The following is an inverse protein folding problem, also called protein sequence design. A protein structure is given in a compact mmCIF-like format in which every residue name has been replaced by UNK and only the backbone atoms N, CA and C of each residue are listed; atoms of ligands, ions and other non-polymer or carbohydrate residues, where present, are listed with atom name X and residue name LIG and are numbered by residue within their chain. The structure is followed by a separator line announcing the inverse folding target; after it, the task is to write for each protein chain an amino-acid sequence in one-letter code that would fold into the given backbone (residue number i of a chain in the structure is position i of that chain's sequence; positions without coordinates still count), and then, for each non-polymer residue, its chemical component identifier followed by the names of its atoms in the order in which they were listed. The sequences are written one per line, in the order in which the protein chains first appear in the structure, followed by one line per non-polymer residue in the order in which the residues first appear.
data_IF_508490474858
#
_entry.id   IF_508490474858
#
_cell.length_a   1.000
_cell.length_b   1.000
_cell.length_c   1.000
_cell.angle_alpha   90.00
_cell.angle_beta   90.00
_cell.angle_gamma   90.00
#
_symmetry.space_group_name_H-M   'P 1'
#
loop_
_entity.id
_entity.type
_entity.pdbx_description
1 polymer ?
#
# COMPACT_ATOMS: atom_id res chain seq x y z
N UNK A 1 8.45 -7.55 -22.79
CA UNK A 1 8.13 -6.47 -22.54
C UNK A 1 6.65 -6.70 -21.59
N UNK A 2 5.37 -7.73 -22.94
CA UNK A 2 4.13 -7.81 -22.63
C UNK A 2 4.30 -8.35 -21.10
N UNK A 3 4.97 -9.26 -21.01
CA UNK A 3 4.82 -10.39 -19.30
C UNK A 3 4.65 -8.61 -18.16
N UNK A 4 6.20 -8.48 -18.00
CA UNK A 4 6.68 -7.03 -17.46
C UNK A 4 5.56 -6.37 -17.14
N UNK A 5 4.80 -5.76 -18.28
CA UNK A 5 3.77 -5.03 -18.56
C UNK A 5 2.69 -5.41 -17.50
N UNK A 6 2.00 -6.81 -17.83
CA UNK A 6 1.25 -7.51 -17.39
C UNK A 6 1.15 -7.27 -15.79
N UNK A 7 2.48 -8.05 -15.30
CA UNK A 7 2.52 -8.00 -14.08
C UNK A 7 2.69 -7.02 -13.49
N UNK A 8 3.09 -5.82 -14.06
CA UNK A 8 2.94 -4.28 -13.43
C UNK A 8 1.90 -3.46 -13.55
N UNK A 9 1.02 -4.12 -14.43
CA UNK A 9 -0.74 -3.73 -14.36
C UNK A 9 -1.17 -4.54 -12.93
N UNK A 10 -0.83 -5.40 -13.16
CA UNK A 10 -1.71 -6.36 -11.86
C UNK A 10 -1.58 -5.88 -10.56
N UNK A 11 0.00 -5.80 -10.21
CA UNK A 11 0.77 -5.24 -9.15
C UNK A 11 -0.43 -3.81 -8.62
N UNK A 12 -0.51 -2.70 -10.07
CA UNK A 12 -0.77 -1.56 -9.29
C UNK A 12 -2.51 -2.01 -9.09
N UNK A 13 -2.95 -2.90 -9.85
CA UNK A 13 -4.48 -3.07 -9.54
C UNK A 13 -4.88 -3.99 -8.33
N UNK A 14 -3.47 -4.93 -7.88
CA UNK A 14 -3.91 -5.16 -6.82
C UNK A 14 -3.47 -4.23 -5.30
N UNK A 15 -2.48 -3.16 -5.58
CA UNK A 15 -2.38 -2.45 -4.43
C UNK A 15 -3.51 -1.30 -4.26
N UNK A 16 -3.98 -1.21 -5.67
CA UNK A 16 -5.41 -0.20 -5.71
C UNK A 16 -6.52 -0.68 -4.61
N UNK A 17 -6.57 -1.98 -4.96
CA UNK A 17 -7.54 -3.04 -4.36
C UNK A 17 -7.91 -2.95 -2.82
N UNK A 18 -6.37 -3.00 -2.76
CA UNK A 18 -5.33 -3.24 -1.58
C UNK A 18 -5.94 -1.71 -0.29
N UNK A 19 -5.58 -1.02 -0.88
CA UNK A 19 -5.86 0.46 -0.56
C UNK A 19 -7.04 0.81 -0.64
N UNK A 20 -8.26 0.47 -1.04
CA UNK A 20 -9.61 0.77 -0.87
C UNK A 20 -9.96 0.20 -0.02
N UNK A 21 -9.66 -1.09 0.29
CA UNK A 21 -10.54 -2.42 0.94
C UNK A 21 -9.78 -1.59 2.70
N UNK A 22 -8.35 -1.59 2.70
CA UNK A 22 -7.75 -0.56 4.19
C UNK A 22 -8.17 0.43 4.32
N UNK A 23 -8.34 1.33 3.56
CA UNK A 23 -8.91 2.72 3.64
C UNK A 23 -10.06 2.88 3.68
N UNK A 24 -11.07 2.02 3.47
CA UNK A 24 -12.47 1.70 4.36
C UNK A 24 -12.36 1.23 5.29
N UNK A 25 -11.54 0.70 5.65
CA UNK A 25 -11.58 -0.74 7.19
C UNK A 25 -10.61 0.20 8.34
N UNK A 26 -9.67 1.60 8.15
CA UNK A 26 -8.82 1.53 8.92
C UNK A 26 -8.70 2.91 8.34
N UNK A 27 -9.25 3.71 7.96
CA UNK A 27 -9.41 5.58 7.62
C UNK A 27 -8.34 6.14 8.78
N UNK A 28 -9.26 6.29 9.69
CA UNK A 28 -8.41 7.36 10.84
C UNK A 28 -7.18 6.98 11.43
N UNK A 29 -7.05 5.48 11.52
CA UNK A 29 -5.69 5.38 11.94
C UNK A 29 -4.08 5.50 10.75
N UNK A 30 -4.65 5.52 9.51
CA UNK A 30 -3.85 5.36 8.62
C UNK A 30 -4.00 7.17 7.89
N UNK A 31 -4.95 7.33 7.83
CA UNK A 31 -4.68 9.44 8.13
C UNK A 31 -3.38 9.88 8.59
N UNK A 32 -3.91 9.50 10.37
CA UNK A 32 -2.63 9.61 11.42
C UNK A 32 -1.11 9.16 10.71
N UNK A 33 -1.25 7.78 10.50
CA UNK A 33 -0.22 7.02 10.14
C UNK A 33 0.95 8.03 9.08
N UNK A 34 0.11 8.31 8.54
CA UNK A 34 0.61 9.02 7.08
C UNK A 34 0.91 10.65 7.05
N UNK A 35 0.18 10.96 8.16
CA UNK A 35 0.21 12.94 8.63
C UNK A 35 1.70 13.56 8.53
N UNK A 36 2.63 12.55 9.58
CA UNK A 36 4.04 13.19 9.40
C UNK A 36 4.15 13.68 8.44
N UNK A 37 3.90 13.14 6.79
CA UNK A 37 4.46 13.49 5.30
C UNK A 37 3.96 14.65 4.94
N UNK A 38 2.87 15.52 5.35
CA UNK A 38 1.95 16.57 4.95
C UNK A 38 2.00 17.36 6.06
N UNK A 39 1.55 17.02 7.44
CA UNK A 39 1.68 18.32 8.49
C UNK A 39 2.96 19.03 8.37
N UNK A 40 2.54 20.57 8.30
CA UNK A 40 3.90 21.34 8.59
C UNK A 40 4.59 21.27 9.91
N UNK A 41 5.73 21.43 10.56
CA UNK A 41 6.18 21.50 11.95
C UNK A 41 5.03 22.52 12.89
N UNK A 42 4.66 23.62 12.03
CA UNK A 42 3.62 24.30 12.75
C UNK A 42 2.32 24.42 13.24
N UNK A 43 1.90 22.88 12.55
CA UNK A 43 1.06 22.14 12.88
C UNK A 43 0.89 21.10 12.75
N UNK A 44 1.48 20.65 13.74
CA UNK A 44 1.93 19.21 13.62
C UNK A 44 0.99 18.17 14.29
N UNK A 45 -0.22 18.82 15.25
CA UNK A 45 -1.00 17.43 15.86
C UNK A 45 -2.41 16.55 14.51
N UNK A 46 -2.07 15.49 14.20
CA UNK A 46 -3.01 15.34 13.64
C UNK A 46 -4.35 14.74 13.68
N UNK A 47 -5.38 15.17 13.20
CA UNK A 47 -6.60 15.10 13.63
C UNK A 47 -6.93 14.42 12.74
N UNK A 48 -8.20 13.43 12.88
CA UNK A 48 -9.30 13.09 11.23
C UNK A 48 -10.56 13.29 12.04
N UNK A 49 -11.00 14.34 11.52
CA UNK A 49 -12.71 14.26 11.61
C UNK A 49 -13.31 13.57 10.65
N UNK A 50 -14.78 12.91 11.44
CA UNK A 50 -15.68 12.37 10.84
C UNK A 50 -16.93 12.83 10.94
N UNK A 51 -16.96 13.62 9.19
CA UNK A 51 -18.81 14.67 9.11
C UNK A 51 -19.50 13.71 8.37
N UNK A 52 -20.48 12.92 9.23
CA UNK A 52 -21.91 12.35 8.84
C UNK A 52 -22.41 12.73 8.73
N UNK A 53 -23.03 13.06 7.36
CA UNK A 53 -24.66 13.67 6.40
C UNK A 53 -25.55 12.68 6.38
N UNK A 54 -26.76 13.22 6.86
CA UNK A 54 -28.24 12.58 6.61
C UNK A 54 -28.69 13.77 5.27
N UNK A 55 -29.05 12.68 4.32
CA UNK A 55 -29.73 13.40 3.49
C UNK A 55 -31.02 12.78 2.81
N UNK A 56 -31.89 12.95 2.02
CA UNK A 56 -32.43 11.96 1.08
C UNK A 56 -32.15 11.20 0.77
N UNK A 57 -31.02 10.94 -0.15
CA UNK A 57 -30.01 10.12 -0.55
C UNK A 57 -29.20 8.79 0.62
N UNK A 58 -29.42 8.75 1.85
CA UNK A 58 -28.69 8.11 2.68
C UNK A 58 -27.89 9.19 3.81
N UNK A 59 -27.62 7.73 4.51
CA UNK A 59 -26.14 8.25 5.05
C UNK A 59 -24.53 8.54 4.72
N UNK A 60 -24.58 9.36 4.92
CA UNK A 60 -22.76 9.18 3.88
C UNK A 60 -21.88 9.74 5.07
N UNK A 61 -20.62 9.26 5.23
CA UNK A 61 -19.66 9.58 6.08
C UNK A 61 -18.54 9.78 5.57
N UNK A 62 -17.91 10.85 5.46
CA UNK A 62 -16.17 11.72 5.37
C UNK A 62 -15.58 12.00 5.94
N UNK A 63 -14.42 11.74 5.62
CA UNK A 63 -13.37 11.49 6.80
C UNK A 63 -11.94 12.37 6.29
N UNK A 64 -12.26 13.91 7.12
CA UNK A 64 -11.14 14.86 6.57
C UNK A 64 -9.89 14.37 7.47
N UNK A 65 -8.82 14.77 6.60
CA UNK A 65 -7.47 15.12 8.13
C UNK A 65 -7.05 16.78 8.38
N UNK A 66 -7.37 16.76 9.31
CA UNK A 66 -6.36 17.87 10.20
C UNK A 66 -5.21 17.75 10.51
N UNK A 67 -4.12 19.19 10.11
CA UNK A 67 -3.26 19.25 11.05
C UNK A 67 -3.45 20.70 11.81
N UNK A 68 -3.51 20.52 12.78
CA UNK A 68 -3.72 21.48 14.44
C UNK A 68 -2.58 21.90 14.59
N UNK A 69 -2.41 23.36 14.81
CA UNK A 69 -1.13 24.21 15.53
C UNK A 69 -1.46 24.78 16.85
N UNK A 70 -0.42 25.13 17.26
CA UNK A 70 -0.42 25.87 18.59
C UNK A 70 -1.54 27.81 18.30
N UNK A 71 -2.43 27.52 19.06
CA UNK A 71 -3.57 28.44 19.10
C UNK A 71 -4.55 28.16 17.78
N UNK A 72 -5.01 27.15 17.65
CA UNK A 72 -6.40 26.78 16.99
C UNK A 72 -5.91 27.06 15.20
N UNK A 73 -4.62 26.84 14.89
CA UNK A 73 -4.67 26.95 13.69
C UNK A 73 -4.69 25.91 12.58
N UNK A 74 -5.17 25.45 11.79
CA UNK A 74 -5.68 24.48 10.99
C UNK A 74 -5.29 24.52 9.49
N UNK A 75 -5.02 23.23 9.20
CA UNK A 75 -4.93 23.02 7.85
C UNK A 75 -5.14 21.81 7.78
N UNK A 76 -6.53 21.89 6.43
CA UNK A 76 -6.77 20.85 5.64
C UNK A 76 -6.14 20.06 4.98
N UNK A 77 -5.41 19.33 5.31
CA UNK A 77 -4.66 17.98 4.63
C UNK A 77 -5.51 17.19 3.08
N UNK A 78 -6.94 16.96 3.57
CA UNK A 78 -7.77 16.05 2.95
C UNK A 78 -7.83 15.10 3.01
N UNK A 79 -8.58 14.11 2.14
CA UNK A 79 -8.88 12.59 2.00
C UNK A 79 -7.42 12.03 1.12
N UNK A 80 -7.05 12.64 -0.24
CA UNK A 80 -6.36 12.42 -1.46
C UNK A 80 -5.20 11.94 -1.12
N UNK A 81 -4.26 13.00 -0.15
CA UNK A 81 -3.14 12.59 -0.23
C UNK A 81 -3.01 11.52 0.83
N UNK A 82 -3.58 11.72 1.64
CA UNK A 82 -3.59 10.44 2.53
C UNK A 82 -3.80 8.71 1.40
N UNK A 83 -4.56 8.65 0.97
CA UNK A 83 -5.21 7.66 0.27
C UNK A 83 -3.50 7.40 -0.80
N UNK A 84 -3.36 8.27 -1.62
CA UNK A 84 -2.19 8.32 -2.62
C UNK A 84 -1.30 8.04 -1.52
N UNK A 85 0.02 8.30 -0.55
CA UNK A 85 0.74 7.45 -0.10
C UNK A 85 0.77 6.46 0.44
N UNK A 86 -0.49 5.81 0.86
CA UNK A 86 -0.97 3.92 1.31
C UNK A 86 -0.91 3.93 -0.20
N UNK A 87 -1.28 4.23 -1.43
CA UNK A 87 -1.18 3.08 -2.24
C UNK A 87 0.11 3.32 -2.99
N UNK A 88 1.04 4.18 -2.78
CA UNK A 88 2.67 4.15 -3.17
C UNK A 88 3.14 3.30 -2.52
N UNK A 89 2.97 2.80 -1.23
CA UNK A 89 3.33 2.42 -0.28
C UNK A 89 3.12 0.92 -0.36
N UNK A 90 1.86 0.66 -0.79
CA UNK A 90 1.03 -0.56 -1.16
C UNK A 90 1.95 -1.10 -2.02
N UNK A 91 1.91 -0.44 -3.10
CA UNK A 91 2.69 -0.97 -4.59
C UNK A 91 3.73 -1.13 -4.58
N UNK A 92 4.61 -0.19 -3.89
CA UNK A 92 6.20 -0.67 -3.36
C UNK A 92 6.11 -1.85 -3.06
N UNK A 93 5.06 -2.32 -1.81
CA UNK A 93 5.60 -3.84 -0.87
C UNK A 93 5.12 -4.96 -1.82
N UNK A 94 4.25 -4.68 -2.71
CA UNK A 94 3.72 -5.88 -3.75
C UNK A 94 4.53 -5.83 -4.41
N UNK A 95 5.71 -5.05 -4.89
CA UNK A 95 6.28 -5.37 -5.86
C UNK A 95 7.80 -5.73 -5.35
N UNK A 96 8.07 -5.27 -3.87
CA UNK A 96 9.55 -6.08 -3.10
C UNK A 96 9.15 -7.69 -3.32
N UNK A 97 7.54 -7.82 -2.49
CA UNK A 97 7.67 -9.36 -2.23
C UNK A 97 7.12 -10.10 -3.67
N UNK A 98 6.80 -9.41 -4.97
CA UNK A 98 7.10 -10.11 -5.96
C UNK A 98 8.49 -10.42 -6.35
N UNK A 99 9.21 -9.48 -6.71
CA UNK A 99 10.69 -9.59 -6.75
C UNK A 99 11.48 -10.43 -5.73
N UNK A 100 11.02 -10.46 -4.53
CA UNK A 100 11.58 -11.38 -3.89
C UNK A 100 11.61 -12.88 -4.04
N UNK A 101 9.85 -13.56 -4.04
CA UNK A 101 9.45 -14.68 -4.58
C UNK A 101 10.16 -14.41 -5.70
N UNK A 102 10.47 -13.88 -6.62
CA UNK A 102 10.99 -13.83 -8.23
C UNK A 102 12.50 -14.76 -8.52
N UNK A 103 13.67 -13.94 -7.10
CA UNK A 103 14.87 -14.50 -6.75
C UNK A 103 14.25 -15.83 -5.97
N UNK A 104 13.74 -16.13 -4.88
CA UNK A 104 13.80 -17.39 -4.07
C UNK A 104 13.28 -18.44 -5.16
N UNK A 105 12.61 -18.19 -6.43
CA UNK A 105 12.10 -19.67 -7.16
C UNK A 105 12.92 -19.60 -8.33
N UNK A 106 13.92 -18.72 -8.72
CA UNK A 106 14.91 -18.62 -9.50
C UNK A 106 16.06 -19.65 -8.49
N UNK A 107 16.27 -19.44 -7.46
CA UNK A 107 17.49 -20.27 -6.99
C UNK A 107 16.65 -21.74 -6.67
N UNK A 108 15.38 -21.76 -6.30
CA UNK A 108 14.67 -23.18 -6.31
C UNK A 108 14.95 -23.87 -7.32
N UNK A 109 14.80 -23.58 -8.84
CA UNK A 109 15.00 -24.48 -10.16
C UNK A 109 16.10 -24.40 -10.52
N UNK A 110 17.06 -23.70 -9.63
CA UNK A 110 18.97 -24.01 -10.76
C UNK A 110 19.10 -25.30 -9.36
N UNK A 111 18.71 -25.60 -8.40
CA UNK A 111 19.31 -26.52 -6.90
C UNK A 111 18.63 -28.21 -7.76
N UNK A 112 17.01 -27.89 -8.22
CA UNK A 112 16.51 -29.55 -8.62
C UNK A 112 17.65 -29.81 -9.83
N UNK A 113 17.86 -28.88 -10.79
CA UNK A 113 18.44 -28.88 -12.22
C UNK A 113 20.06 -29.51 -11.94
N UNK A 114 20.31 -29.83 -11.03
CA UNK A 114 22.06 -30.08 -10.33
C UNK A 114 22.23 -31.65 -9.77
N UNK A 115 21.12 -31.90 -9.56
CA UNK A 115 20.59 -33.82 -9.55
C UNK A 115 20.88 -34.69 -9.77
N UNK A 116 21.40 -34.45 -11.47
CA UNK A 116 21.49 -35.91 -11.93
C UNK A 116 22.71 -35.34 -13.11
N UNK A 117 23.30 -36.02 -13.15
CA UNK A 117 23.15 -37.80 -13.94
C UNK A 117 25.00 -38.59 -13.45
N UNK A 118 24.76 -38.78 -11.95
CA UNK A 118 25.97 -39.90 -11.85
C UNK A 118 25.54 -40.84 -11.00
N UNK A 119 24.51 -41.16 -11.16
CA UNK A 119 23.46 -42.64 -10.84
C UNK A 119 23.33 -43.42 -12.06
N UNK A 120 24.36 -43.33 -13.17
CA UNK A 120 24.38 -44.11 -14.66
C UNK A 120 25.69 -45.05 -15.10
N UNK A 121 26.25 -44.89 -13.84
CA UNK A 121 27.99 -45.46 -14.14
C UNK A 121 28.15 -47.11 -13.05
N UNK A 122 27.21 -47.37 -12.25
CA UNK A 122 27.58 -48.02 -11.27
C UNK A 122 26.48 -49.39 -11.85
N UNK A 123 26.18 -49.77 -13.04
CA UNK A 123 25.32 -50.81 -13.64
C UNK A 123 26.58 -51.36 -14.83
N UNK A 124 27.77 -51.54 -14.83
CA UNK A 124 28.78 -52.04 -15.61
C UNK A 124 29.57 -53.37 -14.87
#
# INVERSE_FOLDING_TARGET
MRRVLISAVSLAGAAAVLTIIIAVALWPGEAKLTAPLFCAPVVSEPVVVSDTFHDSEGTSTNYTLYCVGDRGILSDEGFILPVLALFVAHFVILTALFVLAALIGRLGRRTVHSEGPFERLQDS
#
